data_IF_404319184100
#
_entry.id   IF_404319184100
#
_cell.length_a   1.000
_cell.length_b   1.000
_cell.length_c   1.000
_cell.angle_alpha   90.00
_cell.angle_beta   90.00
_cell.angle_gamma   90.00
#
_symmetry.space_group_name_H-M   'P 1'
#
loop_
_entity.id
_entity.type
_entity.pdbx_description
1 polymer ?
#
# COMPACT_ATOMS: atom_id res chain seq x y z
N UNK A 1 -20.06 3.94 0.26
CA UNK A 1 -21.04 3.27 1.39
C UNK A 1 -20.67 1.96 1.63
N UNK A 2 -20.92 1.54 0.53
CA UNK A 2 -20.88 -0.15 0.42
C UNK A 2 -19.75 -0.72 1.11
N UNK A 3 -18.48 -0.37 0.61
CA UNK A 3 -17.42 -0.84 1.13
C UNK A 3 -16.86 -0.67 2.36
N UNK A 4 -17.49 0.34 3.11
CA UNK A 4 -17.22 0.70 4.55
C UNK A 4 -18.01 -0.34 5.43
N UNK A 5 -19.04 -1.33 4.95
CA UNK A 5 -20.07 -2.05 5.65
C UNK A 5 -19.36 -3.62 6.10
N UNK A 6 -18.45 -3.78 4.99
CA UNK A 6 -18.05 -5.23 4.72
C UNK A 6 -15.85 -4.81 6.02
N UNK A 7 -15.28 -3.82 5.65
CA UNK A 7 -14.13 -3.47 6.08
C UNK A 7 -14.38 -3.51 7.91
N UNK A 8 -15.75 -2.63 7.77
CA UNK A 8 -16.02 -2.90 9.28
C UNK A 8 -16.06 -3.79 10.53
N UNK A 9 -16.49 -5.15 9.53
CA UNK A 9 -16.93 -6.59 9.99
C UNK A 9 -15.13 -7.37 10.18
N UNK A 10 -14.09 -7.12 10.00
CA UNK A 10 -13.36 -7.88 10.05
C UNK A 10 -12.32 -6.72 11.17
N UNK A 11 -12.17 -5.29 11.05
CA UNK A 11 -11.45 -4.57 12.01
C UNK A 11 -12.09 -5.10 13.42
N UNK A 12 -13.23 -5.70 13.89
CA UNK A 12 -13.34 -5.83 15.58
C UNK A 12 -12.71 -7.03 16.37
N UNK A 13 -11.00 -7.33 15.92
CA UNK A 13 -10.42 -8.18 17.18
C UNK A 13 -8.77 -7.32 16.83
N UNK A 14 -8.23 -6.72 18.01
CA UNK A 14 -7.47 -6.69 18.35
C UNK A 14 -7.08 -5.27 18.90
N UNK A 15 -7.75 -4.87 20.49
CA UNK A 15 -7.07 -3.81 21.23
C UNK A 15 -6.37 -4.76 22.29
N UNK A 16 -4.91 -5.03 22.34
CA UNK A 16 -4.24 -4.89 23.43
C UNK A 16 -3.28 -3.66 23.88
N UNK A 17 -4.03 -3.10 25.13
CA UNK A 17 -3.69 -1.93 25.70
C UNK A 17 -2.52 -2.77 27.08
N UNK A 18 -1.09 -2.58 26.42
CA UNK A 18 -0.44 -2.50 27.93
C UNK A 18 -0.22 -0.77 28.24
N UNK A 19 -0.62 -1.58 29.94
CA UNK A 19 -0.21 0.01 30.77
C UNK A 19 0.84 -0.09 31.23
N UNK A 20 2.07 0.60 31.41
CA UNK A 20 3.05 0.84 32.08
C UNK A 20 3.68 2.07 32.45
N UNK A 21 3.53 3.41 33.58
CA UNK A 21 4.33 4.19 33.82
C UNK A 21 4.99 5.14 32.62
N UNK A 22 4.76 6.22 32.88
CA UNK A 22 5.27 7.22 33.12
C UNK A 22 6.68 7.42 32.05
N UNK A 23 6.34 7.85 31.04
CA UNK A 23 6.68 8.65 30.14
C UNK A 23 6.24 8.64 28.59
N UNK A 24 6.06 10.27 28.57
CA UNK A 24 5.73 10.25 27.08
C UNK A 24 6.85 10.39 26.14
N UNK A 25 6.73 9.44 25.18
CA UNK A 25 7.98 9.11 24.31
C UNK A 25 7.08 9.42 22.77
N UNK A 26 7.38 10.71 22.23
CA UNK A 26 6.28 10.74 20.93
C UNK A 26 6.96 10.25 20.42
N UNK A 27 6.73 9.13 19.52
CA UNK A 27 6.93 7.95 18.61
C UNK A 27 6.63 8.56 16.99
N UNK A 28 7.84 8.92 16.22
CA UNK A 28 7.40 9.44 15.14
C UNK A 28 6.39 8.55 14.17
N UNK A 29 5.58 9.46 13.47
CA UNK A 29 4.66 9.05 13.04
C UNK A 29 4.49 7.46 12.15
N UNK A 30 4.25 6.38 12.57
CA UNK A 30 3.68 4.81 11.50
C UNK A 30 4.13 5.23 9.79
N UNK A 31 3.68 6.59 9.24
CA UNK A 31 3.74 6.71 7.92
C UNK A 31 5.57 6.66 7.44
N UNK A 32 6.09 7.62 8.66
CA UNK A 32 7.62 7.49 8.80
C UNK A 32 8.52 6.15 8.61
N UNK A 33 7.83 5.39 9.58
CA UNK A 33 8.62 4.08 10.01
C UNK A 33 8.65 3.58 8.33
N UNK A 34 6.89 3.32 7.99
CA UNK A 34 7.41 2.45 6.56
C UNK A 34 7.71 2.95 5.31
N UNK A 35 8.22 4.08 5.14
CA UNK A 35 9.29 4.76 4.51
C UNK A 35 10.56 4.09 4.64
N UNK A 36 10.72 4.17 6.13
CA UNK A 36 12.47 3.59 6.20
C UNK A 36 12.31 2.31 6.21
N UNK A 37 11.46 1.24 5.97
CA UNK A 37 11.71 -0.02 5.69
C UNK A 37 11.77 0.19 4.73
N UNK A 38 11.44 0.21 3.87
CA UNK A 38 11.19 0.24 2.24
C UNK A 38 12.89 0.97 1.92
N UNK A 39 13.47 2.08 2.43
CA UNK A 39 14.21 2.47 2.16
C UNK A 39 15.61 1.70 2.62
N UNK A 40 15.82 0.70 3.80
CA UNK A 40 16.20 0.07 4.32
C UNK A 40 16.30 -1.60 3.64
N UNK A 41 15.32 -1.72 3.18
CA UNK A 41 15.13 -2.77 2.08
C UNK A 41 16.16 -2.94 1.19
N UNK A 42 16.15 -1.61 -0.08
CA UNK A 42 16.82 -1.26 -0.71
C UNK A 42 18.20 -1.00 -0.22
N UNK A 43 18.61 -0.42 0.56
CA UNK A 43 19.57 0.03 1.28
C UNK A 43 20.98 -1.59 1.83
N UNK A 44 19.81 -2.36 2.40
CA UNK A 44 19.99 -3.32 2.64
C UNK A 44 20.63 -4.35 1.44
N UNK A 45 19.90 -4.53 0.46
CA UNK A 45 20.36 -5.23 -0.79
C UNK A 45 21.72 -4.53 -1.47
N UNK A 46 21.60 -3.22 -1.35
CA UNK A 46 22.93 -2.58 -2.18
C UNK A 46 24.19 -3.13 -1.23
N UNK A 47 24.05 -2.98 0.58
CA UNK A 47 24.92 -2.88 1.34
C UNK A 47 25.35 -4.69 1.07
N UNK A 48 24.49 -5.52 0.73
CA UNK A 48 24.91 -6.65 1.01
C UNK A 48 25.50 -6.97 -0.80
N UNK A 49 25.45 -6.99 -1.53
CA UNK A 49 26.08 -6.13 -3.20
C UNK A 49 27.53 -5.69 -2.79
N UNK A 50 27.48 -4.98 -2.21
CA UNK A 50 28.79 -4.01 -1.86
C UNK A 50 29.87 -4.94 -1.19
N UNK A 51 29.18 -5.76 -0.34
CA UNK A 51 30.03 -7.03 1.01
C UNK A 51 30.48 -8.04 0.01
N UNK A 52 29.57 -8.40 -1.00
CA UNK A 52 29.64 -9.85 -1.76
C UNK A 52 30.61 -9.33 -2.71
N UNK A 53 30.71 -8.16 -3.27
CA UNK A 53 31.74 -7.35 -4.18
C UNK A 53 33.15 -7.04 -3.71
N UNK A 54 33.28 -6.98 -2.18
CA UNK A 54 34.56 -6.55 -1.31
C UNK A 54 34.90 -7.90 -1.09
N UNK A 55 34.01 -8.93 -0.82
CA UNK A 55 35.03 -10.43 -0.50
C UNK A 55 35.71 -11.05 -1.50
N UNK A 56 35.17 -10.70 -3.24
CA UNK A 56 35.75 -10.92 -4.22
C UNK A 56 36.80 -10.27 -4.42
N UNK A 57 37.52 -9.43 -3.86
CA UNK A 57 38.60 -8.42 -4.16
C UNK A 57 40.22 -8.95 -3.00
N UNK A 58 39.53 -9.81 -2.48
CA UNK A 58 40.68 -10.37 -0.98
C UNK A 58 40.81 -11.95 -1.28
N UNK A 59 41.71 -12.47 -1.77
CA UNK A 59 41.87 -13.91 -1.85
C UNK A 59 42.21 -14.37 -2.69
N UNK A 60 43.78 -15.10 -2.93
CA UNK A 60 44.44 -16.18 -3.83
C UNK A 60 43.90 -17.04 -3.99
N UNK A 61 44.86 -17.62 -4.94
CA UNK A 61 44.01 -19.04 -5.43
C UNK A 61 43.74 -20.27 -5.19
N UNK A 62 44.40 -20.70 -3.40
CA UNK A 62 43.67 -21.40 -2.65
C UNK A 62 42.57 -21.20 -1.99
N UNK A 63 41.41 -20.30 -2.55
CA UNK A 63 40.10 -19.64 -1.77
C UNK A 63 39.34 -20.37 -2.71
N UNK A 64 39.11 -20.91 -4.31
CA UNK A 64 38.44 -20.82 -5.36
C UNK A 64 37.63 -21.87 -5.09
N UNK A 65 38.18 -23.14 -4.70
CA UNK A 65 37.28 -24.33 -4.05
C UNK A 65 36.01 -24.48 -2.87
N UNK A 66 36.27 -23.66 -2.53
CA UNK A 66 35.30 -23.44 -0.66
C UNK A 66 34.14 -22.48 -1.48
N UNK A 67 34.65 -21.22 -1.93
CA UNK A 67 34.12 -20.13 -2.63
C UNK A 67 32.92 -20.63 -3.30
N UNK A 68 33.13 -21.81 -4.36
CA UNK A 68 31.79 -22.43 -5.16
C UNK A 68 30.90 -23.10 -4.25
N UNK A 69 31.50 -23.89 -3.19
CA UNK A 69 30.39 -24.79 -2.52
C UNK A 69 29.71 -23.61 -1.70
N UNK A 70 29.94 -22.59 -1.36
CA UNK A 70 29.38 -21.30 -0.30
C UNK A 70 28.18 -20.74 -1.28
N UNK A 71 28.44 -20.51 -2.20
CA UNK A 71 28.45 -19.41 -3.34
C UNK A 71 26.71 -20.90 -3.86
N UNK A 72 27.12 -22.09 -4.10
CA UNK A 72 26.29 -22.85 -4.65
C UNK A 72 24.85 -23.11 -3.32
N UNK A 73 25.41 -23.13 -1.95
CA UNK A 73 24.54 -23.54 -0.62
C UNK A 73 24.12 -22.14 -0.61
N UNK A 74 24.39 -20.57 -0.96
CA UNK A 74 23.42 -19.02 -0.79
C UNK A 74 22.76 -19.45 -2.24
N UNK A 75 23.10 -19.67 -3.19
CA UNK A 75 22.11 -19.95 -4.35
C UNK A 75 21.08 -20.33 -4.01
N UNK A 76 21.24 -21.79 -3.14
CA UNK A 76 20.39 -22.94 -3.71
C UNK A 76 19.34 -22.58 -1.91
N UNK A 77 19.90 -21.90 -0.87
CA UNK A 77 19.15 -20.82 0.50
C UNK A 77 18.09 -19.81 -0.03
N UNK A 78 18.91 -18.96 -1.56
CA UNK A 78 18.03 -18.01 -2.22
C UNK A 78 17.06 -18.06 -3.12
N UNK A 79 17.37 -19.25 -4.01
CA UNK A 79 16.59 -19.96 -5.10
C UNK A 79 15.88 -20.75 -4.74
N UNK A 80 14.68 -20.16 -3.98
CA UNK A 80 13.19 -21.15 -4.03
C UNK A 80 12.76 -20.40 -5.19
N UNK A 81 12.64 -21.55 -6.79
CA UNK A 81 12.39 -20.90 -7.78
C UNK A 81 11.05 -20.53 -7.30
N UNK A 82 11.08 -19.09 -7.77
CA UNK A 82 9.63 -18.44 -8.79
C UNK A 82 9.02 -19.35 -10.01
N UNK A 83 8.20 -19.91 -9.37
CA UNK A 83 6.97 -20.70 -10.10
C UNK A 83 5.73 -19.94 -10.82
N UNK A 84 5.08 -20.22 -12.28
CA UNK A 84 3.64 -19.88 -12.00
C UNK A 84 2.90 -21.06 -11.67
N UNK A 85 1.98 -20.88 -10.82
CA UNK A 85 1.15 -21.35 -11.04
C UNK A 85 0.01 -20.73 -10.04
N UNK A 86 -0.85 -21.86 -9.58
CA UNK A 86 -2.55 -21.64 -9.18
C UNK A 86 -2.43 -21.82 -7.44
N UNK A 87 -3.25 -20.78 -6.79
CA UNK A 87 -3.33 -21.03 -5.37
C UNK A 87 -4.73 -20.67 -5.09
N UNK A 88 -5.36 -21.70 -3.85
CA UNK A 88 -6.71 -21.19 -3.58
C UNK A 88 -6.63 -20.28 -2.04
N UNK A 89 -7.28 -19.21 -1.80
CA UNK A 89 -6.90 -19.44 -0.40
C UNK A 89 -8.05 -19.49 0.33
N UNK A 90 -7.65 -20.34 1.39
CA UNK A 90 -8.86 -21.03 2.12
C UNK A 90 -9.51 -20.54 3.04
N UNK A 91 -9.39 -19.57 3.37
CA UNK A 91 -10.26 -18.41 4.38
C UNK A 91 -11.75 -17.81 3.60
N UNK A 92 -11.04 -17.32 2.43
CA UNK A 92 -12.73 -16.62 1.39
C UNK A 92 -12.39 -17.67 -0.34
N UNK A 93 -11.68 -18.89 -0.13
CA UNK A 93 -11.86 -19.80 -1.26
C UNK A 93 -11.62 -18.96 -2.87
N UNK A 94 -10.71 -17.45 -2.97
CA UNK A 94 -10.29 -17.01 -3.80
C UNK A 94 -9.20 -17.37 -4.78
N UNK A 95 -9.38 -17.81 -5.97
CA UNK A 95 -7.84 -18.34 -6.90
C UNK A 95 -6.97 -17.22 -7.10
N UNK A 96 -6.29 -17.16 -7.08
CA UNK A 96 -4.63 -16.96 -7.47
C UNK A 96 -4.52 -17.47 -8.73
N UNK A 97 -3.71 -16.63 -9.90
CA UNK A 97 -2.73 -17.38 -10.67
C UNK A 97 -1.49 -16.54 -11.20
N UNK A 98 -0.36 -17.13 -10.91
CA UNK A 98 0.66 -16.05 -11.06
C UNK A 98 1.94 -16.76 -10.53
N UNK A 99 2.82 -15.82 -10.19
CA UNK A 99 4.17 -16.10 -9.40
C UNK A 99 3.91 -16.84 -8.00
N UNK A 100 4.68 -18.16 -7.55
CA UNK A 100 4.96 -18.43 -6.11
C UNK A 100 5.68 -18.93 -6.01
N UNK A 101 6.18 -18.80 -4.48
CA UNK A 101 7.41 -18.53 -3.82
C UNK A 101 7.22 -19.47 -2.47
N UNK A 102 7.42 -21.06 -2.38
CA UNK A 102 7.15 -21.49 -1.03
C UNK A 102 6.17 -21.95 -0.28
N UNK A 103 5.06 -22.29 -2.16
CA UNK A 103 3.67 -22.75 -1.83
C UNK A 103 2.52 -21.26 -1.39
N UNK A 104 3.37 -20.02 -1.81
CA UNK A 104 2.04 -18.85 -1.78
C UNK A 104 2.27 -17.76 -2.94
N UNK A 105 1.36 -17.33 -3.03
CA UNK A 105 1.38 -16.06 -3.89
C UNK A 105 2.77 -15.49 -3.52
N UNK A 106 3.53 -14.94 -4.24
CA UNK A 106 5.04 -14.19 -4.43
C UNK A 106 5.46 -13.51 -5.24
N UNK A 107 5.28 -12.03 -5.71
CA UNK A 107 5.66 -11.69 -6.93
C UNK A 107 4.04 -10.84 -7.74
N UNK A 108 3.82 -11.16 -9.21
CA UNK A 108 3.37 -10.97 -9.80
C UNK A 108 1.88 -12.11 -10.12
N UNK A 109 0.83 -11.77 -9.82
CA UNK A 109 -0.54 -12.07 -10.44
C UNK A 109 -1.79 -11.78 -10.23
N UNK A 110 -2.41 -12.60 -10.46
CA UNK A 110 -4.05 -12.04 -10.74
C UNK A 110 -4.49 -13.28 -9.56
N UNK A 111 -5.48 -12.39 -8.32
CA UNK A 111 -6.45 -13.16 -7.90
C UNK A 111 -7.63 -12.96 -8.00
N UNK A 112 -8.84 -13.65 -8.37
CA UNK A 112 -10.75 -14.02 -8.68
C UNK A 112 -11.25 -14.02 -7.44
N UNK A 113 -11.65 -13.56 -7.41
CA UNK A 113 -12.78 -13.45 -5.81
C UNK A 113 -13.80 -14.00 -6.40
N UNK A 114 -14.35 -14.67 -5.26
CA UNK A 114 -16.14 -15.47 -5.22
C UNK A 114 -16.87 -14.66 -5.48
N UNK A 115 -17.04 -13.32 -4.82
CA UNK A 115 -17.29 -12.16 -5.60
C UNK A 115 -17.95 -11.33 -6.74
N UNK A 116 -17.00 -12.02 -7.43
CA UNK A 116 -16.76 -11.09 -8.96
C UNK A 116 -15.65 -10.80 -8.52
N UNK A 117 -14.98 -9.73 -7.24
CA UNK A 117 -13.55 -8.75 -7.64
C UNK A 117 -12.80 -9.38 -8.15
N UNK A 118 -11.94 -8.42 -8.84
CA UNK A 118 -10.27 -9.21 -9.35
C UNK A 118 -9.49 -8.21 -8.95
N UNK A 119 -8.38 -8.62 -8.28
CA UNK A 119 -7.07 -8.05 -8.25
C UNK A 119 -5.77 -8.47 -9.28
N UNK A 120 -5.05 -7.88 -9.51
CA UNK A 120 -4.06 -8.06 -10.64
C UNK A 120 -2.73 -7.14 -10.03
N UNK A 121 -1.84 -7.63 -9.34
CA UNK A 121 -0.57 -6.99 -8.79
C UNK A 121 0.45 -7.99 -7.83
N UNK A 122 1.09 -7.52 -7.22
CA UNK A 122 2.31 -7.35 -6.47
C UNK A 122 1.63 -8.24 -5.14
N UNK A 123 2.15 -9.52 -4.56
CA UNK A 123 2.08 -10.56 -3.66
C UNK A 123 4.07 -10.67 -2.97
N UNK A 124 3.87 -10.44 -1.38
CA UNK A 124 4.22 -10.52 -0.89
C UNK A 124 4.16 -12.01 0.12
N UNK A 125 4.64 -13.28 0.58
CA UNK A 125 3.75 -14.00 1.14
C UNK A 125 2.69 -14.29 1.56
N UNK A 126 1.99 -14.25 0.14
CA UNK A 126 0.45 -14.27 0.18
C UNK A 126 -0.64 -13.22 0.52
N UNK A 127 0.21 -12.12 0.60
CA UNK A 127 -0.38 -10.88 0.93
C UNK A 127 -0.54 -9.99 -0.32
N UNK A 128 -1.23 -9.06 -0.32
CA UNK A 128 -1.02 -8.35 -1.61
C UNK A 128 -0.08 -6.82 -1.22
N UNK A 129 0.94 -6.48 -2.01
CA UNK A 129 1.69 -5.92 -1.49
C UNK A 129 2.24 -5.01 -2.67
N UNK A 130 3.20 -3.95 -3.08
CA UNK A 130 3.70 -2.97 -4.15
C UNK A 130 2.45 -2.58 -4.35
N UNK A 131 2.58 -2.63 -5.76
CA UNK A 131 1.34 -1.62 -7.31
C UNK A 131 0.74 -2.65 -7.26
N UNK A 132 -0.80 -2.82 -7.72
CA UNK A 132 -1.45 -3.51 -7.73
C UNK A 132 -2.94 -2.67 -8.13
N UNK A 133 -4.08 -3.48 -9.44
CA UNK A 133 -5.33 -2.82 -9.00
C UNK A 133 -6.04 -3.92 -9.01
N UNK A 134 -7.14 -3.63 -7.83
CA UNK A 134 -8.55 -3.89 -7.47
C UNK A 134 -9.24 -3.61 -8.35
N UNK A 135 -10.70 -4.54 -9.24
CA UNK A 135 -11.94 -4.41 -9.72
C UNK A 135 -13.18 -4.52 -9.25
N UNK A 136 -14.04 -4.60 -9.06
CA UNK A 136 -15.19 -4.47 -7.99
C UNK A 136 -16.00 -4.86 -9.46
N UNK A 137 -17.06 -5.73 -9.08
CA UNK A 137 -17.99 -6.24 -10.34
C UNK A 137 -18.93 -5.22 -10.80
N UNK A 138 -19.24 -4.46 -9.89
CA UNK A 138 -19.82 -2.56 -10.38
C UNK A 138 -19.06 -1.63 -11.00
N UNK A 139 -17.96 -1.73 -11.47
CA UNK A 139 -17.30 -0.97 -12.24
C UNK A 139 -16.15 -0.02 -11.36
N UNK A 140 -16.30 0.17 -10.07
CA UNK A 140 -15.36 0.97 -9.10
C UNK A 140 -13.90 0.26 -9.50
N UNK A 141 -12.61 0.84 -8.79
CA UNK A 141 -11.66 0.48 -9.32
C UNK A 141 -10.92 1.22 -8.07
N UNK A 142 -9.74 0.42 -7.68
CA UNK A 142 -8.18 1.05 -6.99
C UNK A 142 -7.16 0.60 -8.32
N UNK A 143 -6.09 1.91 -8.23
CA UNK A 143 -4.71 1.51 -8.50
C UNK A 143 -4.09 2.26 -8.28
N UNK A 144 -3.24 1.51 -7.43
CA UNK A 144 -2.14 1.99 -6.46
C UNK A 144 -1.22 1.11 -5.60
N UNK A 145 -1.03 1.56 -4.64
CA UNK A 145 -0.15 0.77 -3.67
C UNK A 145 -0.95 0.37 -2.43
N UNK A 146 -0.28 -1.00 -2.14
CA UNK A 146 -0.73 -1.86 -1.63
C UNK A 146 0.19 -1.94 -0.39
N UNK A 147 -0.44 -2.46 0.99
CA UNK A 147 0.72 -2.79 2.19
C UNK A 147 -0.43 -3.87 2.84
N UNK A 148 -0.13 -5.25 3.14
CA UNK A 148 -0.61 -6.21 3.81
C UNK A 148 -1.58 -6.37 3.58
N UNK A 149 -2.27 -6.42 2.21
CA UNK A 149 -3.51 -6.27 2.43
C UNK A 149 -4.98 -5.48 2.22
N UNK A 150 -4.07 -4.53 2.06
CA UNK A 150 -4.51 -2.85 2.77
C UNK A 150 -4.23 -1.88 1.64
N UNK A 151 -5.52 -1.09 0.99
CA UNK A 151 -4.79 0.51 0.03
C UNK A 151 -3.68 0.53 1.20
N UNK A 152 -2.96 1.14 0.53
CA UNK A 152 -1.55 2.21 1.49
C UNK A 152 -0.93 3.13 -0.13
N UNK A 153 0.00 4.25 0.47
CA UNK A 153 1.02 4.95 -0.06
C UNK A 153 0.08 5.61 -1.00
N UNK A 154 0.39 5.82 -2.09
CA UNK A 154 -0.57 6.65 -3.32
C UNK A 154 -1.39 6.05 -4.25
N UNK A 155 -2.21 5.99 -4.97
CA UNK A 155 -3.15 5.48 -5.40
C UNK A 155 -4.77 6.13 -5.77
N UNK A 156 -5.57 6.13 -6.82
CA UNK A 156 -6.32 6.26 -7.47
C UNK A 156 -7.53 5.42 -7.04
N UNK A 157 -8.36 5.89 -6.74
CA UNK A 157 -10.02 5.44 -6.88
C UNK A 157 -11.06 5.63 -7.94
N UNK A 158 -11.63 5.04 -8.39
CA UNK A 158 -12.61 5.36 -9.42
C UNK A 158 -13.76 4.86 -8.78
N UNK A 159 -14.74 5.50 -8.26
CA UNK A 159 -16.12 5.71 -8.18
C UNK A 159 -16.98 5.23 -8.88
N UNK A 160 -18.01 4.46 -8.95
CA UNK A 160 -19.39 4.06 -9.90
C UNK A 160 -19.52 4.93 -10.02
N UNK A 161 -19.71 6.28 -9.09
CA UNK A 161 -20.76 7.47 -9.75
C UNK A 161 -19.55 8.67 -10.63
N UNK A 162 -18.33 7.73 -11.13
CA UNK A 162 -17.63 8.80 -11.75
C UNK A 162 -17.08 9.94 -11.06
N UNK A 163 -17.13 9.72 -10.08
CA UNK A 163 -15.82 10.56 -9.00
C UNK A 163 -14.47 10.12 -9.04
N UNK A 164 -13.25 10.74 -8.92
CA UNK A 164 -12.23 9.98 -9.00
C UNK A 164 -11.33 10.57 -7.85
N UNK A 165 -10.66 9.70 -6.87
CA UNK A 165 -9.96 10.00 -5.89
C UNK A 165 -8.78 10.20 -6.53
N UNK A 166 -7.25 10.74 -6.06
CA UNK A 166 -6.06 11.13 -6.37
C UNK A 166 -5.21 11.20 -5.42
N UNK A 167 -4.55 10.02 -4.62
CA UNK A 167 -4.07 10.86 -3.25
C UNK A 167 -3.40 9.75 -2.46
N UNK A 168 -3.25 9.90 -1.09
CA UNK A 168 -2.70 9.13 -0.05
C UNK A 168 -3.70 8.35 0.73
N UNK A 169 -3.48 7.04 0.55
CA UNK A 169 -4.00 6.17 1.40
C UNK A 169 -3.47 5.41 2.67
N UNK A 170 -4.17 5.39 3.64
CA UNK A 170 -3.84 4.62 4.83
C UNK A 170 -4.32 3.17 5.40
N UNK A 171 -4.51 2.29 5.56
CA UNK A 171 -5.15 1.45 6.31
C UNK A 171 -6.47 1.39 5.54
N UNK A 172 -6.36 1.77 4.05
CA UNK A 172 -7.72 1.54 3.16
C UNK A 172 -8.45 2.62 3.39
N UNK A 173 -7.84 3.56 3.79
CA UNK A 173 -8.67 5.03 4.12
C UNK A 173 -8.11 6.46 3.24
N UNK A 174 -8.93 7.15 2.64
CA UNK A 174 -7.91 8.28 2.30
C UNK A 174 -7.77 8.78 3.09
N UNK A 175 -6.20 9.66 3.08
CA UNK A 175 -5.45 9.80 4.38
C UNK A 175 -4.13 11.08 4.01
N UNK A 176 -3.65 11.64 4.36
CA UNK A 176 -2.91 12.74 4.12
C UNK A 176 -3.18 13.58 2.74
N UNK A 177 -2.51 14.07 1.71
CA UNK A 177 -2.70 14.43 0.72
C UNK A 177 -3.49 13.78 -0.42
N UNK A 178 -4.40 13.94 -0.89
CA UNK A 178 -5.30 14.21 -1.83
C UNK A 178 -6.23 15.18 -2.88
N UNK A 179 -6.57 15.08 -3.87
CA UNK A 179 -7.61 15.47 -5.15
C UNK A 179 -8.74 14.75 -5.40
N UNK A 180 -9.97 14.79 -4.80
CA UNK A 180 -11.27 14.58 -5.03
C UNK A 180 -11.90 15.19 -6.52
N UNK A 181 -11.93 14.51 -7.41
CA UNK A 181 -12.63 14.81 -8.68
C UNK A 181 -14.46 14.69 -8.72
N UNK A 182 -15.30 15.29 -8.50
CA UNK A 182 -16.64 15.26 -8.45
C UNK A 182 -17.25 15.19 -10.06
N UNK A 183 -17.92 13.99 -10.00
CA UNK A 183 -18.64 13.99 -11.58
C UNK A 183 -19.20 15.47 -12.05
N UNK A 184 -19.70 16.30 -11.12
CA UNK A 184 -20.24 17.25 -11.09
C UNK A 184 -19.48 18.56 -11.35
N UNK A 185 -18.23 17.92 -11.95
CA UNK A 185 -17.14 19.21 -12.37
C UNK A 185 -16.41 20.30 -11.17
N UNK A 186 -16.87 19.52 -9.67
CA UNK A 186 -16.19 20.47 -8.83
C UNK A 186 -14.78 19.44 -8.41
N UNK A 187 -13.81 20.01 -7.44
CA UNK A 187 -12.64 19.47 -7.28
C UNK A 187 -12.26 19.99 -5.93
N UNK A 188 -11.99 19.14 -4.89
CA UNK A 188 -11.04 18.85 -3.86
C UNK A 188 -9.93 18.86 -4.06
N UNK A 189 -9.30 20.22 -3.16
CA UNK A 189 -7.33 19.20 -3.28
C UNK A 189 -7.13 19.86 -1.89
N UNK A 190 -6.64 18.93 -0.87
CA UNK A 190 -6.57 19.39 0.32
C UNK A 190 -5.86 18.15 1.25
N UNK A 191 -6.50 18.24 2.43
CA UNK A 191 -5.86 17.39 3.65
C UNK A 191 -7.09 16.15 3.65
N UNK A 192 -7.01 15.14 3.78
CA UNK A 192 -7.83 13.99 4.52
C UNK A 192 -7.28 13.35 5.83
N UNK A 193 -8.15 12.71 6.58
CA UNK A 193 -8.10 12.11 7.40
C UNK A 193 -9.24 10.97 7.60
N UNK A 194 -9.11 9.84 7.29
CA UNK A 194 -9.86 8.87 7.93
C UNK A 194 -11.46 8.74 6.56
N UNK A 195 -11.48 9.33 5.52
CA UNK A 195 -11.87 9.82 4.39
C UNK A 195 -12.64 10.95 4.54
N UNK A 196 -12.17 11.66 5.37
CA UNK A 196 -12.75 13.04 5.62
C UNK A 196 -11.92 14.46 5.01
N UNK A 197 -12.18 15.37 4.75
CA UNK A 197 -11.59 16.88 4.39
C UNK A 197 -11.59 17.16 5.89
N UNK A 198 -10.14 17.55 5.84
CA UNK A 198 -9.42 18.02 7.06
C UNK A 198 -8.23 18.98 7.04
N UNK A 199 -8.00 19.69 7.91
CA UNK A 199 -7.32 20.55 7.80
C UNK A 199 -6.81 21.83 6.51
N UNK A 200 -6.27 22.18 5.66
CA UNK A 200 -6.23 22.85 4.67
C UNK A 200 -6.36 22.01 3.26
N UNK A 201 -7.41 22.98 2.83
CA UNK A 201 -7.69 22.94 1.41
C UNK A 201 -8.47 23.79 0.88
N UNK A 202 -8.85 23.56 -0.79
CA UNK A 202 -9.02 24.37 -1.28
C UNK A 202 -10.15 23.47 -2.36
N UNK A 203 -11.56 24.04 -2.41
CA UNK A 203 -12.87 23.42 -2.84
C UNK A 203 -13.15 24.51 -4.36
N UNK A 204 -12.61 23.93 -5.34
CA UNK A 204 -13.16 24.75 -6.47
C UNK A 204 -14.26 24.21 -7.05
N UNK A 205 -15.49 25.15 -7.39
CA UNK A 205 -17.03 24.25 -8.48
C UNK A 205 -16.48 24.40 -9.63
N UNK A 206 -17.54 23.94 -10.17
CA UNK A 206 -17.44 23.95 -11.74
C UNK A 206 -17.46 25.13 -12.34
N UNK A 207 -18.16 26.26 -11.45
CA UNK A 207 -18.14 27.30 -12.79
C UNK A 207 -16.50 28.26 -12.06
N UNK A 208 -16.16 27.98 -11.60
CA UNK A 208 -14.62 28.49 -11.28
C UNK A 208 -14.74 29.42 -9.67
N UNK A 209 -15.59 29.43 -9.49
CA UNK A 209 -15.77 29.77 -7.60
C UNK A 209 -14.66 28.87 -7.02
N UNK A 210 -13.71 29.42 -5.85
CA UNK A 210 -13.34 29.01 -4.97
C UNK A 210 -13.03 29.25 -3.24
N UNK A 211 -13.07 28.21 -2.98
CA UNK A 211 -12.83 28.13 -1.69
C UNK A 211 -11.42 27.43 -0.89
N UNK A 212 -10.66 28.23 -0.32
CA UNK A 212 -9.36 27.95 0.11
C UNK A 212 -9.42 28.12 1.59
N UNK A 213 -9.12 27.52 2.57
CA UNK A 213 -9.00 27.09 3.87
C UNK A 213 -9.21 26.18 4.98
N UNK A 214 -9.67 26.28 5.99
CA UNK A 214 -9.44 25.23 7.16
C UNK A 214 -11.08 24.00 6.90
N UNK A 215 -10.87 22.66 7.36
CA UNK A 215 -11.69 21.60 6.94
C UNK A 215 -11.93 21.05 8.20
N UNK A 216 -12.60 20.40 8.73
CA UNK A 216 -13.15 19.81 9.98
C UNK A 216 -14.47 18.85 9.77
N UNK A 217 -14.07 17.53 9.62
CA UNK A 217 -14.92 16.40 9.19
C UNK A 217 -16.16 16.80 7.83
N UNK A 218 -15.20 17.20 6.85
CA UNK A 218 -15.99 17.81 5.74
C UNK A 218 -16.29 18.36 5.79
N UNK A 219 -16.64 19.58 6.82
CA UNK A 219 -16.88 21.08 6.82
C UNK A 219 -16.11 22.34 6.66
N UNK A 220 -16.32 23.09 5.69
CA UNK A 220 -15.62 24.30 6.69
C UNK A 220 -15.63 24.55 7.59
N UNK A 221 -14.19 24.87 8.08
CA UNK A 221 -13.87 25.14 9.72
C UNK A 221 -12.66 26.39 10.02
N UNK A 222 -13.30 27.54 10.70
CA UNK A 222 -12.12 28.22 11.20
C UNK A 222 -12.01 29.31 9.88
N UNK A 223 -10.92 29.56 9.72
CA UNK A 223 -10.90 30.91 8.36
C UNK A 223 -10.37 30.25 7.40
N UNK A 224 -11.01 31.15 6.25
CA UNK A 224 -10.67 30.74 4.87
C UNK A 224 -10.88 31.94 3.88
N UNK A 225 -10.63 31.72 2.69
CA UNK A 225 -11.28 32.87 1.62
C UNK A 225 -11.93 32.28 0.34
N UNK A 226 -12.74 33.08 -0.18
CA UNK A 226 -13.79 33.00 -0.89
C UNK A 226 -13.49 33.57 -2.01
N UNK A 227 -13.40 33.21 -3.37
CA UNK A 227 -13.01 34.20 -4.57
C UNK A 227 -14.75 33.52 -5.98
N UNK A 228 -14.92 34.66 -6.44
CA UNK A 228 -16.36 34.23 -6.95
C UNK A 228 -15.87 34.00 -8.39
#
# INVERSE_FOLDING_TARGET
>A
AFMQREIKRNSVRQKNVIKSGSYRIILPDKSYLCQLSTINYQLMKYLYTALILAFLCQGGATAQEKKSGFFDKVKSTFSSEIKIGTYTFKDNGAVYTGEIKGRKPNGKGKTVFKNGDVYEGEYVKGKREGYGTYMFPDGEKYEGQWFQDQQHGRGIYYFMNNNRYDGMWFQDYQHGKGTMYYYNGDIYEGDWVNDKREGEGTYTWANGAKYTGHWKNDKKNGKGTMNW
#
